data_IF_469994499056
#
_entry.id   IF_469994499056
#
_cell.length_a   1.000
_cell.length_b   1.000
_cell.length_c   1.000
_cell.angle_alpha   90.00
_cell.angle_beta   90.00
_cell.angle_gamma   90.00
#
_symmetry.space_group_name_H-M   'P 1'
#
loop_
_entity.id
_entity.type
_entity.pdbx_description
1 polymer ?
#
# COMPACT_ATOMS: atom_id res chain seq x y z
N UNK A 1 -7.96 14.00 -21.47
CA UNK A 1 -7.74 12.29 -21.25
C UNK A 1 -9.37 11.74 -21.34
N UNK A 2 -9.86 11.06 -22.81
CA UNK A 2 -10.50 10.55 -22.78
C UNK A 2 -10.47 9.26 -22.02
N UNK A 3 -11.71 9.06 -20.58
CA UNK A 3 -12.03 8.56 -19.86
C UNK A 3 -12.93 7.40 -20.35
N UNK A 4 -13.54 7.38 -21.46
CA UNK A 4 -14.45 6.87 -21.71
C UNK A 4 -14.66 5.12 -22.48
N UNK A 5 -13.39 4.57 -21.49
CA UNK A 5 -13.41 3.05 -22.32
C UNK A 5 -12.40 2.46 -21.43
N UNK A 6 -12.16 2.51 -19.84
CA UNK A 6 -10.99 1.57 -19.22
C UNK A 6 -11.39 -0.18 -19.48
N UNK A 7 -10.57 -0.47 -20.11
CA UNK A 7 -11.13 -1.53 -20.00
C UNK A 7 -9.98 -2.53 -19.74
N UNK A 8 -10.43 -3.32 -18.81
CA UNK A 8 -9.98 -4.48 -17.48
C UNK A 8 -9.83 -6.46 -17.98
N UNK A 9 -9.07 -6.75 -18.74
CA UNK A 9 -8.64 -7.85 -18.79
C UNK A 9 -7.72 -8.88 -18.06
N UNK A 10 -8.16 -10.14 -18.11
CA UNK A 10 -6.96 -10.44 -17.84
C UNK A 10 -5.40 -10.73 -18.26
N UNK A 11 -4.90 -9.88 -18.89
CA UNK A 11 -4.07 -9.72 -20.30
C UNK A 11 -4.09 -8.17 -19.91
N UNK A 12 -4.24 -6.93 -19.50
CA UNK A 12 -4.22 -5.66 -19.12
C UNK A 12 -3.05 -5.65 -18.43
N UNK A 13 -2.01 -4.60 -19.46
CA UNK A 13 -0.73 -4.38 -18.84
C UNK A 13 -0.87 -3.10 -17.18
N UNK A 14 0.62 -2.85 -17.28
CA UNK A 14 0.44 -1.94 -15.69
C UNK A 14 0.15 -0.72 -16.52
N UNK A 15 -0.02 -0.29 -17.48
CA UNK A 15 -0.39 1.20 -18.17
C UNK A 15 -1.72 0.99 -18.48
N UNK A 16 -2.29 0.38 -18.51
CA UNK A 16 -3.46 0.20 -19.07
C UNK A 16 -4.84 0.17 -17.63
N UNK A 17 -3.72 -0.55 -16.70
CA UNK A 17 -4.31 -0.40 -15.12
C UNK A 17 -3.93 0.49 -14.75
N UNK A 18 -3.27 1.60 -14.56
CA UNK A 18 -2.42 2.71 -14.03
C UNK A 18 -3.80 3.84 -13.48
N UNK A 19 -4.73 4.00 -14.42
CA UNK A 19 -5.61 5.16 -14.36
C UNK A 19 -6.37 4.72 -13.04
N UNK A 20 -7.10 3.39 -12.93
CA UNK A 20 -7.58 2.55 -11.73
C UNK A 20 -6.55 2.93 -10.31
N UNK A 21 -5.99 2.24 -10.61
CA UNK A 21 -4.81 1.91 -9.14
C UNK A 21 -4.52 3.33 -8.80
N UNK A 22 -4.39 4.39 -9.64
CA UNK A 22 -4.00 5.83 -9.87
C UNK A 22 -5.18 6.70 -8.86
N UNK A 23 -5.95 6.44 -9.14
CA UNK A 23 -7.48 7.11 -8.68
C UNK A 23 -7.71 6.62 -7.38
N UNK A 24 -7.73 5.31 -6.89
CA UNK A 24 -7.92 4.88 -5.36
C UNK A 24 -6.69 5.14 -4.54
N UNK A 25 -5.42 5.29 -5.37
CA UNK A 25 -3.92 5.84 -4.95
C UNK A 25 -4.21 6.88 -4.17
N UNK A 26 -4.69 8.11 -5.10
CA UNK A 26 -5.21 9.79 -4.88
C UNK A 26 -6.36 10.08 -3.82
N UNK A 27 -6.98 8.69 -3.65
CA UNK A 27 -8.51 9.08 -2.28
C UNK A 27 -7.95 8.92 -1.09
N UNK A 28 -7.01 7.38 -1.06
CA UNK A 28 -6.17 6.92 -0.09
C UNK A 28 -5.54 7.39 0.68
N UNK A 29 -4.36 7.65 -0.55
CA UNK A 29 -2.97 8.60 -0.01
C UNK A 29 -2.33 7.08 0.00
N UNK A 30 -2.35 6.32 0.34
CA UNK A 30 -1.35 5.02 0.37
C UNK A 30 -0.82 4.16 -0.49
N UNK A 31 0.25 3.98 -0.43
CA UNK A 31 0.63 2.52 -0.99
C UNK A 31 -0.10 1.68 -2.21
N UNK A 32 -0.64 2.15 -3.51
CA UNK A 32 -1.80 1.08 -4.00
C UNK A 32 -0.93 0.20 -5.00
N UNK A 33 -1.09 -0.67 -5.38
CA UNK A 33 -0.29 -1.90 -6.53
C UNK A 33 -1.43 -2.61 -6.74
N UNK A 34 -1.43 -3.15 -8.02
CA UNK A 34 -2.18 -3.67 -8.72
C UNK A 34 -1.77 -5.02 -9.61
N UNK A 35 -2.34 -6.05 -10.26
CA UNK A 35 -1.75 -6.49 -11.33
C UNK A 35 -2.80 -7.42 -12.03
N UNK A 36 -2.73 -8.09 -13.09
CA UNK A 36 -4.15 -8.79 -13.94
C UNK A 36 -3.34 -10.03 -13.62
N UNK A 37 -4.40 -10.88 -14.12
CA UNK A 37 -3.99 -12.83 -13.68
C UNK A 37 -2.29 -13.03 -14.59
N UNK A 38 -2.63 -12.44 -15.87
CA UNK A 38 -1.62 -13.17 -16.68
C UNK A 38 0.08 -12.13 -17.12
N UNK A 39 -0.34 -10.85 -16.89
CA UNK A 39 0.67 -9.82 -16.81
C UNK A 39 0.76 -9.47 -15.13
N UNK A 40 2.04 -9.03 -14.63
CA UNK A 40 2.25 -7.89 -13.81
C UNK A 40 1.99 -6.48 -13.96
N UNK A 41 1.70 -5.73 -12.90
CA UNK A 41 0.70 -4.45 -13.18
C UNK A 41 1.65 -3.64 -12.39
N UNK A 42 0.60 -2.58 -11.72
CA UNK A 42 1.34 -1.23 -11.65
C UNK A 42 1.64 -1.13 -9.62
N UNK A 43 2.91 -0.24 -9.49
CA UNK A 43 3.13 0.10 -8.41
C UNK A 43 3.34 1.62 -7.98
N UNK A 44 2.14 2.24 -7.21
CA UNK A 44 2.06 3.54 -7.04
C UNK A 44 2.21 4.38 -5.81
N UNK A 45 3.24 5.08 -5.29
CA UNK A 45 3.36 5.25 -4.38
C UNK A 45 4.03 6.97 -4.48
N UNK A 46 3.42 7.65 -3.52
CA UNK A 46 3.33 9.63 -3.39
C UNK A 46 2.75 9.91 -4.75
N UNK A 47 1.71 9.36 -5.06
CA UNK A 47 1.47 10.10 -6.47
C UNK A 47 1.98 9.51 -7.90
N UNK A 48 3.36 8.68 -7.87
CA UNK A 48 3.98 8.52 -8.90
C UNK A 48 3.81 6.92 -9.56
N UNK A 49 3.76 6.26 -10.38
CA UNK A 49 4.28 5.34 -10.95
C UNK A 49 5.98 5.12 -10.78
N UNK A 50 5.99 4.03 -9.56
CA UNK A 50 7.20 3.35 -9.57
C UNK A 50 7.76 2.26 -10.44
N UNK A 51 6.76 1.43 -10.73
CA UNK A 51 7.13 0.20 -11.80
C UNK A 51 5.95 -0.37 -12.34
N UNK A 52 6.11 -0.50 -13.94
CA UNK A 52 4.84 -0.82 -14.52
C UNK A 52 4.89 -2.64 -14.76
N UNK A 53 5.83 -3.37 -14.04
CA UNK A 53 5.97 -4.62 -14.53
C UNK A 53 6.15 -5.02 -13.01
N UNK A 54 5.10 -4.70 -11.67
CA UNK A 54 5.09 -5.23 -10.31
C UNK A 54 4.47 -6.20 -10.32
N UNK A 55 4.75 -7.35 -9.43
CA UNK A 55 4.31 -8.37 -8.80
C UNK A 55 4.30 -8.54 -7.20
N UNK A 56 3.85 -9.03 -6.01
CA UNK A 56 4.09 -9.22 -5.57
C UNK A 56 3.45 -10.74 -4.15
N UNK A 57 3.91 -11.16 -3.50
CA UNK A 57 3.28 -12.63 -2.90
C UNK A 57 1.97 -12.58 -2.03
N UNK A 58 1.49 -11.23 -2.21
CA UNK A 58 0.08 -11.21 -1.32
C UNK A 58 -0.95 -11.04 -2.99
N UNK A 59 -0.41 -10.51 -3.63
CA UNK A 59 -1.18 -10.22 -5.25
C UNK A 59 -1.64 -11.12 -5.80
N UNK A 60 -0.37 -12.47 -5.92
CA UNK A 60 -0.92 -14.10 -6.24
C UNK A 60 -1.59 -14.49 -5.68
N UNK A 61 -0.97 -14.48 -4.07
CA UNK A 61 -1.60 -15.39 -3.31
C UNK A 61 -3.66 -15.00 -3.78
N UNK A 62 -3.54 -13.68 -3.56
CA UNK A 62 -5.29 -13.54 -3.43
C UNK A 62 -5.56 -13.46 -5.18
N UNK A 63 -4.88 -13.93 -6.35
CA UNK A 63 -5.44 -14.44 -7.53
C UNK A 63 -5.56 -15.84 -7.22
N UNK A 64 -4.45 -16.59 -6.61
CA UNK A 64 -4.57 -17.92 -6.54
C UNK A 64 -6.17 -18.34 -5.64
N UNK A 65 -6.36 -17.48 -4.46
CA UNK A 65 -7.50 -18.18 -3.88
C UNK A 65 -8.73 -17.54 -4.29
N UNK A 66 -8.73 -16.78 -5.84
CA UNK A 66 -9.75 -15.69 -5.79
C UNK A 66 -10.44 -15.23 -4.71
N UNK A 67 -9.99 -14.52 -3.78
CA UNK A 67 -10.63 -13.90 -2.46
C UNK A 67 -9.66 -12.68 -2.23
N UNK A 68 -10.53 -12.25 -1.36
CA UNK A 68 -9.66 -11.06 -0.58
C UNK A 68 -8.81 -11.49 0.49
N UNK A 69 -7.49 -11.37 0.53
CA UNK A 69 -6.61 -11.40 1.68
C UNK A 69 -5.96 -10.39 1.99
N UNK A 70 -5.67 -10.12 3.76
CA UNK A 70 -5.62 -9.36 4.97
C UNK A 70 -4.18 -10.41 5.64
N UNK A 71 -2.92 -9.66 4.90
CA UNK A 71 -1.58 -10.32 5.33
C UNK A 71 -0.44 -9.32 5.74
N UNK A 72 0.71 -9.79 6.30
CA UNK A 72 1.74 -9.29 6.28
C UNK A 72 2.51 -10.02 5.33
N UNK A 73 3.13 -9.54 4.31
CA UNK A 73 4.10 -10.16 3.33
C UNK A 73 5.17 -10.44 4.05
N UNK A 74 5.41 -11.71 4.00
CA UNK A 74 7.28 -12.41 4.30
C UNK A 74 8.08 -11.72 3.30
N UNK A 75 7.84 -11.65 2.35
CA UNK A 75 8.69 -11.65 1.24
C UNK A 75 8.67 -10.39 0.46
N UNK A 76 9.01 -9.49 -0.38
CA UNK A 76 8.93 -9.07 -1.68
C UNK A 76 9.04 -7.44 -1.43
N UNK A 77 8.41 -6.17 -1.89
CA UNK A 77 8.53 -4.67 -1.40
C UNK A 77 7.61 -4.08 -0.45
N UNK A 78 7.21 -5.10 0.38
CA UNK A 78 5.91 -4.51 1.31
C UNK A 78 6.53 -5.58 2.73
N UNK A 79 7.28 -6.35 2.66
CA UNK A 79 7.95 -7.21 3.94
C UNK A 79 7.62 -6.18 4.95
N UNK A 80 7.41 -7.34 5.73
CA UNK A 80 6.71 -6.74 7.39
C UNK A 80 5.28 -5.64 7.42
N UNK A 81 5.35 -5.62 6.85
CA UNK A 81 4.12 -4.25 6.05
C UNK A 81 2.56 -4.88 5.84
N UNK A 82 1.84 -4.37 6.79
CA UNK A 82 0.04 -4.71 6.37
C UNK A 82 -0.26 -4.59 5.27
N UNK A 83 -0.71 -5.63 4.69
CA UNK A 83 -1.54 -5.33 3.25
C UNK A 83 -3.14 -6.15 3.32
N UNK A 84 -3.54 -5.38 2.30
CA UNK A 84 -5.00 -5.94 1.71
C UNK A 84 -5.03 -5.46 0.60
N UNK A 85 -5.71 -7.13 0.10
CA UNK A 85 -5.17 -7.35 -1.38
C UNK A 85 -6.49 -8.04 -1.20
N UNK A 86 -7.53 -7.58 -2.67
CA UNK A 86 -9.16 -8.21 -2.98
C UNK A 86 -8.29 -8.20 -4.76
N UNK A 87 -9.84 -9.77 -5.34
CA UNK A 87 -9.34 -9.91 -6.76
C UNK A 87 -10.84 -9.33 -7.06
N UNK A 88 -10.41 -8.62 -8.69
CA UNK A 88 -11.33 -8.34 -9.54
C UNK A 88 -12.07 -9.11 -10.34
N UNK A 89 -12.96 -9.62 -10.16
CA UNK A 89 -13.31 -10.54 -10.68
C UNK A 89 -14.36 -10.52 -11.93
N UNK A 90 -14.69 -11.16 -13.03
CA UNK A 90 -15.45 -11.21 -14.32
C UNK A 90 -16.45 -11.64 -13.94
N UNK A 91 -17.99 -11.73 -14.61
CA UNK A 91 -19.20 -12.12 -14.96
C UNK A 91 -19.43 -13.68 -13.98
N UNK A 92 -18.42 -14.23 -14.50
CA UNK A 92 -18.29 -15.57 -13.76
C UNK A 92 -17.77 -16.02 -12.74
N UNK A 93 -17.19 -14.95 -12.02
CA UNK A 93 -16.47 -14.98 -10.91
C UNK A 93 -15.43 -15.28 -10.32
N UNK A 94 -14.80 -15.18 -11.83
CA UNK A 94 -13.23 -15.93 -12.05
C UNK A 94 -12.67 -14.51 -12.27
N UNK A 95 -11.35 -14.61 -10.86
CA UNK A 95 -10.48 -13.59 -10.44
C UNK A 95 -9.54 -12.81 -12.02
N UNK A 96 -9.84 -11.77 -12.60
CA UNK A 96 -9.31 -11.72 -13.79
C UNK A 96 -7.97 -10.24 -13.05
N UNK A 97 -7.91 -9.65 -12.15
CA UNK A 97 -7.26 -8.82 -11.62
C UNK A 97 -7.10 -8.65 -10.06
N UNK A 98 -5.78 -8.49 -9.47
CA UNK A 98 -5.89 -8.03 -8.02
C UNK A 98 -5.29 -6.74 -8.04
N UNK A 99 -5.67 -5.92 -6.84
CA UNK A 99 -5.67 -4.59 -6.35
C UNK A 99 -5.01 -4.89 -5.11
N UNK A 100 -4.00 -4.05 -4.24
CA UNK A 100 -3.45 -4.25 -3.16
C UNK A 100 -3.20 -2.89 -2.33
N UNK A 101 -3.89 -2.53 -1.24
CA UNK A 101 -3.65 -1.47 -0.78
C UNK A 101 -2.05 -1.76 0.68
N UNK A 102 -1.29 -0.67 0.51
CA UNK A 102 -0.81 -1.12 1.93
C UNK A 102 -1.13 -0.17 2.70
N UNK A 103 -0.93 -0.76 4.52
CA UNK A 103 -1.38 -0.12 5.25
C UNK A 103 -0.76 0.06 5.94
N UNK A 104 0.06 1.45 6.16
CA UNK A 104 1.25 2.07 6.48
C UNK A 104 0.75 2.41 7.53
N UNK A 105 -0.70 3.15 8.24
CA UNK A 105 -0.57 3.87 9.38
C UNK A 105 -1.06 2.65 9.85
N UNK A 106 -1.58 1.07 10.16
CA UNK A 106 -1.72 0.24 11.06
C UNK A 106 -0.12 -0.14 11.59
N UNK A 107 1.28 0.08 11.27
CA UNK A 107 2.07 0.12 11.36
C UNK A 107 2.76 0.98 12.63
N UNK A 108 2.12 2.05 12.51
CA UNK A 108 2.35 2.92 13.42
C UNK A 108 1.12 2.97 14.66
N UNK A 109 1.60 2.05 16.56
CA UNK A 109 1.20 2.39 17.40
C UNK A 109 1.06 3.62 18.11
N UNK A 110 0.22 4.14 17.75
CA UNK A 110 0.57 5.91 18.10
C UNK A 110 0.02 5.82 19.94
N UNK A 111 -0.51 4.55 20.55
CA UNK A 111 0.14 4.39 21.54
C UNK A 111 1.50 4.22 21.88
N UNK A 112 1.87 3.59 22.07
CA UNK A 112 3.68 3.55 21.70
C UNK A 112 4.31 5.20 21.27
N UNK A 113 4.01 5.75 20.11
CA UNK A 113 4.47 6.96 19.78
C UNK A 113 4.48 8.16 20.16
N UNK A 114 2.96 8.04 21.15
CA UNK A 114 2.82 9.05 22.31
C UNK A 114 3.26 8.64 23.40
N UNK A 115 3.13 7.58 23.77
CA UNK A 115 3.91 6.71 24.65
C UNK A 115 5.19 7.70 26.04
N UNK A 116 6.14 7.59 25.02
CA UNK A 116 7.27 7.98 25.39
C UNK A 116 7.70 9.68 24.90
N UNK A 117 6.42 10.38 24.66
CA UNK A 117 5.88 11.73 24.56
C UNK A 117 6.49 12.81 26.10
N UNK A 118 5.95 12.17 27.34
CA UNK A 118 6.59 12.77 28.62
C UNK A 118 7.69 12.52 28.87
N UNK A 119 8.07 11.01 28.70
CA UNK A 119 9.65 11.11 28.68
C UNK A 119 11.24 11.86 28.03
N UNK A 120 10.09 12.70 26.11
CA UNK A 120 10.94 13.14 25.70
C UNK A 120 10.60 14.57 26.25
N UNK A 121 9.65 15.25 27.11
CA UNK A 121 9.46 16.52 27.31
C UNK A 121 10.06 17.17 28.80
N UNK A 122 10.60 15.57 29.73
CA UNK A 122 10.91 15.59 31.01
C UNK A 122 12.29 15.84 30.55
N UNK A 123 13.11 15.07 29.39
CA UNK A 123 14.60 15.05 29.63
C UNK A 123 14.89 16.82 28.79
N UNK A 124 14.21 17.36 27.92
CA UNK A 124 14.69 18.99 27.24
C UNK A 124 14.40 19.35 28.44
N UNK A 125 13.46 19.49 29.04
CA UNK A 125 13.16 20.44 30.19
C UNK A 125 14.51 20.55 31.49
N UNK A 126 14.56 19.09 31.78
CA UNK A 126 16.12 18.86 32.43
C UNK A 126 17.30 19.39 31.78
N UNK A 127 17.46 19.34 30.40
CA UNK A 127 18.93 19.96 29.67
C UNK A 127 18.71 21.61 29.86
N UNK A 128 17.30 22.03 29.37
CA UNK A 128 17.11 23.17 29.16
C UNK A 128 17.57 24.19 31.24
N UNK A 129 17.15 23.30 31.91
CA UNK A 129 17.10 23.57 33.29
C UNK A 129 19.01 23.52 33.74
N UNK A 130 19.19 22.78 33.32
CA UNK A 130 21.18 22.50 33.45
C UNK A 130 21.46 23.58 33.50
N UNK A 131 20.95 24.19 31.89
CA UNK A 131 21.89 24.79 30.72
C UNK A 131 21.86 26.38 31.31
N UNK A 132 20.56 26.65 31.95
CA UNK A 132 20.09 27.70 32.85
C UNK A 132 21.13 28.29 34.09
N UNK A 133 21.43 27.09 34.76
CA UNK A 133 21.86 26.95 36.15
C UNK A 133 23.56 26.98 36.08
N UNK A 134 24.19 26.74 35.06
CA UNK A 134 25.67 27.53 34.57
C UNK A 134 25.87 28.81 34.91
N UNK A 135 26.53 29.32 35.98
CA UNK A 135 26.62 30.73 36.45
C UNK A 135 27.80 31.36 35.52
#
# INVERSE_FOLDING_TARGET
MNYLGITLTANSTGEQIEPIAKAIHKIVGLPVTMRTLNRRGVRIEKGKVLDYNYSGPILEKALEMNATVRSIPKTGKYTGIPVVVTTIKNEDGYGIAAIGVVDVVGTIDLGTAFGDYPNIVNQVSDILKSRVMVP
#
